data_IF_212840048521
#
_entry.id   IF_212840048521
#
_cell.length_a   1.000
_cell.length_b   1.000
_cell.length_c   1.000
_cell.angle_alpha   90.00
_cell.angle_beta   90.00
_cell.angle_gamma   90.00
#
_symmetry.space_group_name_H-M   'P 1'
#
loop_
_entity.id
_entity.type
_entity.pdbx_description
1 polymer ?
#
# COMPACT_ATOMS: atom_id res chain seq x y z
N UNK A 1 -52.85 -7.51 -26.53
CA UNK A 1 -51.83 -8.08 -25.41
C UNK A 1 -50.51 -7.33 -25.19
N UNK A 2 -50.47 -6.58 -24.06
CA UNK A 2 -49.06 -5.40 -24.21
C UNK A 2 -48.30 -6.17 -23.53
N UNK A 3 -46.77 -5.83 -23.63
CA UNK A 3 -45.43 -6.48 -23.02
C UNK A 3 -45.39 -5.27 -22.72
N UNK A 4 -44.68 -5.48 -20.82
CA UNK A 4 -44.98 -4.85 -20.19
C UNK A 4 -43.08 -4.59 -20.22
N UNK A 5 -43.11 -3.57 -20.48
CA UNK A 5 -41.23 -2.77 -20.36
C UNK A 5 -40.54 -3.19 -18.80
N UNK A 6 -39.93 -4.24 -18.35
CA UNK A 6 -38.99 -3.92 -17.54
C UNK A 6 -37.92 -2.69 -17.41
N UNK A 7 -38.34 -2.16 -16.45
CA UNK A 7 -37.47 -1.00 -15.95
C UNK A 7 -36.10 -1.30 -15.45
N UNK A 8 -35.16 -1.78 -15.90
CA UNK A 8 -34.22 -1.58 -15.27
C UNK A 8 -33.89 -0.84 -14.48
N UNK A 9 -34.12 -0.42 -13.19
CA UNK A 9 -33.29 0.20 -11.87
C UNK A 9 -31.92 0.12 -12.13
N UNK A 10 -31.62 1.11 -12.05
CA UNK A 10 -30.01 1.38 -12.10
C UNK A 10 -29.80 1.68 -10.57
N UNK A 11 -29.29 0.52 -9.95
CA UNK A 11 -28.96 0.62 -8.50
C UNK A 11 -27.74 1.54 -8.39
N UNK A 12 -28.04 3.06 -7.90
CA UNK A 12 -27.10 4.16 -8.04
C UNK A 12 -26.01 3.98 -6.56
N UNK A 13 -25.19 3.09 -6.50
CA UNK A 13 -24.37 3.13 -5.25
C UNK A 13 -23.76 3.81 -5.03
N UNK A 14 -24.08 4.65 -3.70
CA UNK A 14 -23.43 5.77 -3.22
C UNK A 14 -21.68 5.70 -3.35
N UNK A 15 -21.06 6.89 -4.11
CA UNK A 15 -19.72 6.68 -4.16
C UNK A 15 -19.01 6.02 -2.01
N UNK A 16 -18.21 4.91 -2.48
CA UNK A 16 -17.35 5.10 -1.20
C UNK A 16 -16.97 5.90 -0.76
N UNK A 17 -16.92 6.91 0.36
CA UNK A 17 -16.58 8.08 0.97
C UNK A 17 -15.52 7.49 1.65
N UNK A 18 -14.21 7.67 1.12
CA UNK A 18 -12.72 7.49 1.96
C UNK A 18 -11.72 8.88 2.23
N UNK A 19 -11.27 8.43 3.03
CA UNK A 19 -10.28 10.07 3.87
C UNK A 19 -8.81 9.44 3.46
N UNK A 20 -7.87 10.26 4.11
CA UNK A 20 -6.37 10.32 4.13
C UNK A 20 -6.42 11.64 4.80
N UNK A 21 -5.07 11.26 6.06
CA UNK A 21 -4.60 11.65 6.98
C UNK A 21 -3.25 11.44 7.14
N UNK A 22 -2.40 11.92 7.82
CA UNK A 22 -1.38 11.20 8.06
C UNK A 22 -1.28 11.05 9.20
N UNK A 23 -0.40 9.08 9.56
CA UNK A 23 -0.61 8.76 10.88
C UNK A 23 0.67 9.55 11.73
N UNK A 24 -0.21 9.47 13.27
CA UNK A 24 0.60 9.93 14.22
C UNK A 24 0.51 9.02 15.41
N UNK A 25 1.20 8.97 16.18
CA UNK A 25 1.49 8.28 17.56
C UNK A 25 0.23 7.65 18.19
N UNK A 26 -1.01 8.35 18.12
CA UNK A 26 -1.91 7.99 18.32
C UNK A 26 -2.45 6.82 17.24
N UNK A 27 -2.20 6.73 16.46
CA UNK A 27 -2.84 5.94 15.53
C UNK A 27 -2.43 4.18 15.53
N UNK A 28 -1.13 4.15 16.43
CA UNK A 28 -0.27 3.07 16.70
C UNK A 28 -0.90 1.60 16.66
N UNK A 29 -1.58 2.19 17.79
CA UNK A 29 -2.65 0.79 18.35
C UNK A 29 -3.49 -0.20 16.64
N UNK A 30 -4.09 0.66 16.39
CA UNK A 30 -5.04 0.94 14.80
C UNK A 30 -3.91 0.19 13.57
N UNK A 31 -2.59 0.88 13.43
CA UNK A 31 -1.62 0.84 12.64
C UNK A 31 -1.17 -1.24 12.81
N UNK A 32 -0.73 -1.18 14.14
CA UNK A 32 -0.36 -2.51 14.40
C UNK A 32 -1.37 -3.29 14.29
N UNK A 33 -2.71 -3.55 14.50
CA UNK A 33 -3.46 -4.05 14.62
C UNK A 33 -3.82 -4.72 12.75
N UNK A 34 -3.82 -3.71 12.47
CA UNK A 34 -3.75 -3.97 10.82
C UNK A 34 -2.70 -4.88 10.27
N UNK A 35 -1.86 -4.69 10.51
CA UNK A 35 -0.18 -4.85 10.10
C UNK A 35 -0.03 -6.64 10.84
N UNK A 36 -0.09 -6.64 11.68
CA UNK A 36 -0.77 -8.29 12.52
C UNK A 36 -1.44 -9.27 11.82
N UNK A 37 -2.35 -8.53 11.43
CA UNK A 37 -3.92 -9.18 10.55
C UNK A 37 -3.32 -9.08 8.86
N UNK A 38 -2.40 -8.92 8.40
CA UNK A 38 -2.31 -8.59 7.16
C UNK A 38 -0.88 -9.58 6.43
N UNK A 39 0.13 -9.15 7.56
CA UNK A 39 1.19 -10.05 6.99
C UNK A 39 1.37 -11.06 8.19
N UNK A 40 2.18 -12.14 7.55
CA UNK A 40 2.88 -13.27 7.90
C UNK A 40 4.26 -13.19 9.13
N UNK A 41 4.59 -11.90 8.41
CA UNK A 41 6.38 -11.14 8.88
C UNK A 41 5.40 -9.98 9.21
N UNK A 42 4.73 -9.54 10.44
CA UNK A 42 4.49 -8.09 10.69
C UNK A 42 5.52 -7.27 11.41
N UNK A 43 6.24 -6.11 11.11
CA UNK A 43 6.36 -5.21 11.44
C UNK A 43 6.29 -4.72 13.38
N UNK A 44 7.15 -4.71 13.97
CA UNK A 44 6.85 -4.46 15.48
C UNK A 44 6.41 -3.68 15.70
N UNK A 45 5.56 -3.23 16.99
CA UNK A 45 4.82 -1.76 17.26
C UNK A 45 6.09 -0.82 17.08
N UNK A 46 6.67 -1.33 17.68
CA UNK A 46 8.47 -0.38 17.55
C UNK A 46 8.88 0.45 16.38
N UNK A 47 8.52 -0.50 15.99
CA UNK A 47 9.20 -0.25 13.97
C UNK A 47 8.12 0.33 13.76
N UNK A 48 7.06 0.22 13.63
CA UNK A 48 5.95 0.90 13.09
C UNK A 48 5.81 2.56 13.36
N UNK A 49 6.05 2.30 14.78
CA UNK A 49 5.72 3.74 15.77
C UNK A 49 7.91 4.77 15.34
N UNK A 50 8.53 4.08 15.20
CA UNK A 50 10.08 5.02 14.87
C UNK A 50 9.50 5.32 13.20
N UNK A 51 8.87 4.68 12.15
CA UNK A 51 9.07 4.80 11.12
C UNK A 51 7.67 6.07 10.52
N UNK A 52 6.79 5.64 11.45
CA UNK A 52 5.61 7.14 11.53
C UNK A 52 5.91 7.96 12.90
N UNK A 53 7.49 8.11 13.34
CA UNK A 53 7.97 8.82 13.62
C UNK A 53 9.07 10.34 12.86
N UNK A 54 9.44 9.11 11.73
CA UNK A 54 10.54 9.52 10.98
C UNK A 54 10.14 10.69 10.41
N UNK A 55 10.52 12.26 10.47
CA UNK A 55 9.92 13.01 9.59
C UNK A 55 10.25 13.10 8.19
N UNK A 56 11.24 12.64 7.41
CA UNK A 56 11.62 11.94 6.04
C UNK A 56 10.63 10.98 5.52
N UNK A 57 9.47 10.32 6.68
CA UNK A 57 8.95 9.45 5.80
C UNK A 57 7.38 10.39 5.16
N UNK A 58 6.64 9.86 4.87
CA UNK A 58 5.31 9.79 4.01
C UNK A 58 4.85 8.81 4.83
N UNK A 59 3.69 9.08 5.97
CA UNK A 59 2.80 7.99 6.54
C UNK A 59 1.24 8.66 6.34
N UNK A 60 0.69 7.50 6.18
CA UNK A 60 -0.50 7.84 5.34
C UNK A 60 -1.45 6.66 6.33
N UNK A 61 -2.93 7.27 6.77
CA UNK A 61 -3.54 6.12 7.01
C UNK A 61 -4.53 6.72 5.88
N UNK A 62 -5.20 5.38 5.80
CA UNK A 62 -7.10 4.89 4.97
C UNK A 62 -8.38 5.43 5.74
N UNK A 63 -9.02 6.04 5.95
CA UNK A 63 -10.47 6.25 6.62
C UNK A 63 -10.99 5.85 6.07
N UNK A 64 -11.97 4.90 6.71
CA UNK A 64 -13.80 4.51 6.05
C UNK A 64 -13.92 4.74 7.33
N UNK A 65 -16.05 5.15 7.08
CA UNK A 65 -16.60 5.12 7.96
C UNK A 65 -15.98 5.95 9.37
N UNK A 66 -15.05 6.56 9.26
CA UNK A 66 -14.57 6.96 10.88
C UNK A 66 -13.20 6.03 11.45
N UNK A 67 -13.08 5.38 10.71
CA UNK A 67 -12.51 3.74 10.85
C UNK A 67 -11.35 3.80 10.34
N UNK A 68 -9.69 3.64 10.52
CA UNK A 68 -8.21 3.34 9.96
C UNK A 68 -8.46 2.13 9.42
N UNK A 69 -8.75 1.70 8.45
CA UNK A 69 -8.72 0.23 7.27
C UNK A 69 -7.42 0.06 6.52
N UNK A 70 -6.57 0.98 6.32
CA UNK A 70 -5.26 0.83 6.20
C UNK A 70 -4.21 1.74 6.39
N UNK A 71 -3.16 1.71 6.17
CA UNK A 71 -2.35 2.23 5.87
C UNK A 71 -0.82 2.09 4.75
N UNK A 72 0.23 3.23 4.41
CA UNK A 72 1.28 3.35 3.85
C UNK A 72 2.40 4.07 4.22
N UNK A 73 3.37 3.36 4.69
CA UNK A 73 4.26 4.21 4.83
C UNK A 73 5.57 4.34 4.21
N UNK A 74 5.98 5.91 3.29
CA UNK A 74 6.92 5.58 2.35
C UNK A 74 7.81 6.23 2.53
N UNK A 75 9.09 6.14 2.43
CA UNK A 75 10.71 7.20 2.52
C UNK A 75 11.10 8.05 1.32
N UNK A 76 10.55 9.17 1.03
CA UNK A 76 11.02 9.82 -0.31
C UNK A 76 12.88 9.87 0.01
N UNK A 77 13.49 9.76 -1.51
CA UNK A 77 15.08 9.74 -1.64
C UNK A 77 14.85 10.47 -2.93
N UNK A 78 15.63 11.92 -2.65
CA UNK A 78 15.81 12.41 -3.79
C UNK A 78 15.00 12.86 -5.06
N UNK A 79 14.97 11.84 -5.92
CA UNK A 79 14.19 11.63 -7.48
C UNK A 79 12.95 10.52 -7.26
N UNK A 80 13.57 9.38 -6.05
CA UNK A 80 12.95 7.85 -5.79
C UNK A 80 11.92 8.20 -4.60
N UNK A 81 11.00 7.58 -4.12
CA UNK A 81 10.48 6.81 -3.16
C UNK A 81 10.28 5.34 -2.93
N UNK A 82 10.56 4.78 -1.06
CA UNK A 82 10.56 3.48 -1.54
C UNK A 82 9.53 3.38 -0.49
N UNK A 83 8.50 2.60 -1.29
CA UNK A 83 7.70 1.80 -0.47
C UNK A 83 7.99 0.90 0.78
N UNK A 84 8.32 1.58 1.95
CA UNK A 84 8.56 0.51 3.34
C UNK A 84 7.65 -0.55 4.22
N UNK A 85 6.12 0.16 3.45
CA UNK A 85 4.67 -0.46 4.45
C UNK A 85 3.47 -0.50 4.01
N UNK A 86 2.80 -1.38 3.43
CA UNK A 86 1.35 -1.12 3.28
C UNK A 86 0.55 -2.26 3.48
N UNK A 87 -0.55 -1.69 4.65
CA UNK A 87 -1.88 -2.86 4.87
C UNK A 87 -3.05 -1.82 4.42
N UNK A 88 -3.71 -3.41 4.08
CA UNK A 88 -5.41 -2.97 4.57
C UNK A 88 -5.47 -4.09 5.11
N UNK A 89 -6.87 -3.90 6.37
CA UNK A 89 -7.69 -4.47 7.33
C UNK A 89 -7.97 -5.87 6.17
N UNK A 90 -7.48 -6.83 6.51
CA UNK A 90 -8.26 -8.30 6.04
C UNK A 90 -9.85 -7.99 5.01
N UNK A 91 -10.81 -7.50 5.66
CA UNK A 91 -12.20 -7.58 5.94
C UNK A 91 -12.26 -6.44 4.55
N UNK A 92 -11.37 -5.43 4.67
CA UNK A 92 -11.66 -4.04 3.96
C UNK A 92 -10.94 -5.05 2.40
N UNK A 93 -9.91 -5.83 1.80
CA UNK A 93 -8.73 -6.09 1.06
C UNK A 93 -9.71 -6.25 -0.17
N UNK A 94 -9.40 -6.36 -0.81
CA UNK A 94 -10.04 -6.77 -2.73
C UNK A 94 -11.59 -5.43 -3.07
N UNK A 95 -10.99 -4.34 -1.97
CA UNK A 95 -12.31 -3.35 -2.67
C UNK A 95 -11.98 -2.57 -3.09
N UNK A 96 -10.57 -2.16 -3.65
CA UNK A 96 -9.55 -1.22 -4.12
C UNK A 96 -9.07 -0.33 -3.40
N UNK A 97 -9.04 -0.34 -2.45
CA UNK A 97 -8.66 0.27 -1.09
C UNK A 97 -7.12 0.25 -0.84
N UNK A 98 -6.26 -0.18 -1.90
CA UNK A 98 -4.82 -0.61 -1.97
C UNK A 98 -4.50 0.34 -2.72
N UNK A 99 -5.18 0.34 -3.80
CA UNK A 99 -5.15 1.23 -4.95
C UNK A 99 -5.39 2.68 -4.95
N UNK A 100 -6.11 2.39 -4.20
CA UNK A 100 -6.39 4.10 -3.97
C UNK A 100 -5.01 5.04 -2.69
N UNK A 101 -4.56 3.81 -1.59
CA UNK A 101 -3.05 3.83 -0.93
C UNK A 101 -2.07 5.11 -2.08
N UNK A 102 -1.96 4.07 -3.05
CA UNK A 102 -0.77 4.16 -3.86
C UNK A 102 -1.16 5.23 -4.91
N UNK A 103 -2.64 5.23 -5.19
CA UNK A 103 -2.64 6.82 -5.75
C UNK A 103 -3.06 7.93 -5.00
N UNK A 104 -3.02 7.61 -3.37
CA UNK A 104 -2.69 9.01 -2.95
C UNK A 104 -0.82 9.20 -2.41
N UNK A 105 -0.54 8.16 -2.57
CA UNK A 105 1.13 8.36 -2.39
C UNK A 105 1.55 9.15 -3.77
N UNK A 106 1.54 8.50 -4.72
CA UNK A 106 1.63 9.19 -6.59
C UNK A 106 1.33 10.74 -6.48
N UNK A 107 0.16 10.99 -6.04
CA UNK A 107 -0.15 12.25 -5.62
C UNK A 107 0.73 13.44 -4.97
N UNK A 108 1.12 12.91 -3.67
CA UNK A 108 1.94 13.24 -2.98
C UNK A 108 3.43 13.73 -3.55
N UNK A 109 4.26 12.56 -3.91
CA UNK A 109 5.13 12.60 -4.67
C UNK A 109 5.34 13.35 -5.97
N UNK A 110 4.36 13.17 -6.72
CA UNK A 110 4.07 14.26 -7.80
C UNK A 110 4.49 15.73 -7.39
N UNK A 111 3.80 16.33 -6.12
CA UNK A 111 3.93 17.79 -5.84
C UNK A 111 5.36 18.12 -5.02
N UNK A 112 6.48 16.76 -4.90
CA UNK A 112 7.68 17.14 -4.44
C UNK A 112 8.38 16.91 -5.85
N UNK A 113 8.01 16.79 -7.20
CA UNK A 113 9.23 16.39 -7.98
C UNK A 113 9.24 15.09 -8.15
N UNK A 114 9.14 13.90 -7.24
CA UNK A 114 9.46 12.46 -7.75
C UNK A 114 9.29 12.10 -8.46
N UNK A 115 9.50 11.21 -9.25
CA UNK A 115 9.27 10.62 -10.31
C UNK A 115 9.66 8.70 -10.50
N UNK A 116 9.78 8.61 -9.44
CA UNK A 116 9.60 7.20 -9.20
C UNK A 116 9.28 6.32 -7.89
N UNK A 117 8.47 5.40 -7.84
CA UNK A 117 8.39 5.02 -6.54
C UNK A 117 8.79 3.18 -7.02
N UNK A 118 9.48 2.89 -5.27
CA UNK A 118 10.39 1.42 -5.51
C UNK A 118 9.57 0.71 -4.44
N UNK A 119 9.61 -0.75 -4.41
CA UNK A 119 9.22 -1.46 -3.02
C UNK A 119 9.92 -2.63 -3.21
N UNK A 120 9.91 -3.80 -2.27
CA UNK A 120 10.52 -4.71 -2.36
C UNK A 120 9.39 -6.26 -1.57
N UNK A 121 9.18 -6.65 -2.43
CA UNK A 121 8.07 -7.74 -2.25
C UNK A 121 8.77 -9.52 -2.09
N UNK A 122 8.38 -10.26 -1.19
CA UNK A 122 8.74 -11.53 -1.22
C UNK A 122 8.19 -12.17 -2.53
N UNK A 123 8.93 -12.88 -3.00
CA UNK A 123 8.99 -14.18 -4.06
C UNK A 123 7.93 -15.05 -3.93
N UNK A 124 7.97 -15.21 -2.53
CA UNK A 124 6.51 -16.06 -2.05
C UNK A 124 4.91 -15.57 -2.50
N UNK A 125 5.23 -13.89 -2.20
CA UNK A 125 3.68 -13.01 -2.42
C UNK A 125 3.52 -12.52 -3.50
N UNK A 126 2.68 -13.67 -4.53
CA UNK A 126 2.12 -13.72 -5.58
C UNK A 126 1.34 -12.87 -6.03
N UNK A 127 0.21 -13.15 -4.53
CA UNK A 127 -1.19 -11.99 -4.91
C UNK A 127 -0.99 -10.54 -4.88
N UNK A 128 0.27 -10.23 -3.76
CA UNK A 128 0.71 -9.34 -3.85
C UNK A 128 1.89 -8.69 -5.04
N UNK A 129 2.61 -9.49 -5.47
CA UNK A 129 3.18 -9.41 -6.59
C UNK A 129 2.27 -8.71 -8.16
N UNK A 130 1.18 -9.55 -8.40
CA UNK A 130 -0.08 -8.99 -9.15
C UNK A 130 -0.79 -7.96 -9.26
N UNK A 131 -0.97 -7.33 -7.72
CA UNK A 131 -1.21 -5.92 -7.40
C UNK A 131 -0.77 -5.49 -7.72
N UNK A 132 0.63 -5.17 -7.35
CA UNK A 132 1.40 -3.86 -8.09
C UNK A 132 2.05 -3.92 -9.77
N UNK A 133 1.65 -5.36 -9.98
CA UNK A 133 2.01 -5.37 -11.97
C UNK A 133 0.42 -4.62 -12.40
N UNK A 134 -0.52 -4.76 -11.58
CA UNK A 134 -1.66 -3.98 -12.06
C UNK A 134 -2.10 -2.68 -11.81
N UNK A 135 -0.86 -1.83 -10.86
CA UNK A 135 -0.31 -0.88 -10.85
C UNK A 135 0.16 -0.05 -11.98
N UNK A 136 0.96 -1.12 -12.76
CA UNK A 136 1.50 -0.41 -13.21
C UNK A 136 3.37 -0.65 -13.23
N UNK A 137 3.59 -1.22 -11.84
CA UNK A 137 4.72 -1.52 -11.26
C UNK A 137 6.16 -2.68 -12.67
N UNK A 138 6.74 -2.74 -12.26
CA UNK A 138 7.59 -3.46 -13.38
C UNK A 138 8.73 -4.28 -11.94
N UNK A 139 9.14 -5.45 -12.49
CA UNK A 139 9.87 -6.08 -11.52
C UNK A 139 10.93 -5.66 -12.33
N UNK A 140 12.39 -5.28 -11.48
CA UNK A 140 13.68 -4.67 -11.81
C UNK A 140 14.68 -5.42 -11.34
N UNK A 141 14.96 -6.18 -10.22
CA UNK A 141 15.92 -6.67 -9.68
C UNK A 141 15.04 -8.18 -9.05
N UNK A 142 16.05 -9.09 -8.46
CA UNK A 142 15.88 -10.20 -7.62
C UNK A 142 16.70 -10.02 -6.53
N UNK A 143 16.71 -9.55 -5.21
CA UNK A 143 17.56 -10.34 -4.13
C UNK A 143 17.42 -11.25 -3.67
N UNK A 144 19.27 -11.99 -4.20
CA UNK A 144 18.94 -13.53 -3.52
C UNK A 144 18.89 -13.86 -2.26
N UNK A 145 18.02 -14.96 -1.78
CA UNK A 145 18.06 -15.33 -0.05
C UNK A 145 18.08 -14.31 0.74
N UNK A 146 17.51 -13.02 0.18
CA UNK A 146 16.97 -12.20 0.93
C UNK A 146 16.26 -12.51 2.23
N UNK A 147 15.21 -13.00 1.71
CA UNK A 147 13.99 -13.15 3.28
C UNK A 147 14.00 -14.46 4.05
N UNK A 148 14.45 -14.52 5.47
CA UNK A 148 14.47 -15.49 5.69
C UNK A 148 12.50 -16.05 5.41
N UNK A 149 12.68 -17.84 5.26
CA UNK A 149 11.53 -17.97 4.59
C UNK A 149 10.28 -17.90 6.29
N UNK A 150 10.79 -19.11 7.23
CA UNK A 150 10.33 -19.28 8.02
C UNK A 150 11.64 -19.14 9.25
N UNK A 151 11.21 -18.54 10.19
CA UNK A 151 11.28 -17.68 12.13
C UNK A 151 12.13 -19.00 12.79
N UNK A 152 11.72 -20.28 12.40
CA UNK A 152 11.58 -21.73 13.28
C UNK A 152 13.03 -22.39 12.21
N UNK A 153 13.13 -21.97 11.00
CA UNK A 153 14.24 -22.37 10.30
C UNK A 153 15.01 -21.12 9.29
N UNK A 154 15.56 -20.68 9.88
CA UNK A 154 16.25 -19.64 9.53
C UNK A 154 17.44 -19.56 8.37
N UNK A 155 17.73 -21.02 7.96
CA UNK A 155 18.63 -21.47 7.20
C UNK A 155 18.02 -21.66 5.63
N UNK A 156 16.39 -21.12 5.52
CA UNK A 156 15.80 -21.59 4.62
C UNK A 156 15.47 -20.22 4.39
N UNK A 157 15.93 -19.71 2.91
CA UNK A 157 15.78 -18.22 2.39
C UNK A 157 14.84 -18.52 1.27
N UNK A 158 14.38 -16.99 0.90
CA UNK A 158 13.70 -16.68 -0.54
C UNK A 158 14.16 -15.49 -1.14
N UNK A 159 13.72 -15.15 -1.96
CA UNK A 159 14.00 -14.00 -2.60
C UNK A 159 13.25 -13.19 -2.81
N UNK A 160 13.96 -11.65 -2.81
CA UNK A 160 13.27 -10.21 -2.90
C UNK A 160 13.25 -10.15 -4.20
N UNK A 161 12.02 -9.51 -4.35
CA UNK A 161 11.51 -8.98 -6.00
C UNK A 161 11.45 -7.49 -5.49
N UNK A 162 12.86 -6.70 -6.41
CA UNK A 162 12.32 -4.81 -6.69
C UNK A 162 11.52 -5.00 -7.38
N UNK A 163 10.73 -4.24 -7.53
CA UNK A 163 9.92 -3.99 -8.43
C UNK A 163 9.51 -2.29 -8.10
N UNK A 164 9.76 -1.80 -9.40
CA UNK A 164 9.84 0.17 -9.96
C UNK A 164 8.46 0.50 -10.76
N UNK A 165 7.87 1.65 -10.51
CA UNK A 165 6.49 2.54 -10.58
C UNK A 165 7.20 4.19 -11.23
N UNK A 166 7.14 4.01 -12.47
CA UNK A 166 7.64 5.68 -12.97
C UNK A 166 6.42 6.24 -13.12
N UNK A 167 6.60 7.51 -12.38
CA UNK A 167 5.34 7.99 -12.30
C UNK A 167 5.45 9.67 -12.98
N UNK A 168 4.80 10.17 -14.22
CA UNK A 168 4.88 11.20 -14.75
C UNK A 168 4.64 12.35 -13.47
N UNK A 169 6.08 13.04 -13.75
CA UNK A 169 5.87 14.42 -12.79
C UNK A 169 5.13 15.19 -13.94
N UNK A 170 4.42 15.95 -13.50
CA UNK A 170 3.65 17.50 -14.48
C UNK A 170 4.54 18.51 -13.92
N UNK A 171 5.32 18.51 -14.40
CA UNK A 171 6.48 20.06 -14.49
C UNK A 171 5.29 21.01 -14.70
N UNK A 172 4.98 21.49 -13.28
CA UNK A 172 4.31 23.04 -13.43
C UNK A 172 5.64 24.10 -14.12
N UNK A 173 4.96 24.10 -15.43
CA UNK A 173 5.28 24.91 -16.28
C UNK A 173 5.19 26.55 -15.52
#
# INVERSE_FOLDING_TARGET
>A
MKLDTITKTKLTTKPISISFSYLSEKDIDSVFLIERQSSNNPWTQTQLLESIKNPVNLAYSLIYKSEIIGYLIAMPVIESADILNIAIDSSYQRKGFGKALIKHLIQALNKRGISEVLLEVRQSNVSVIKFYLAQGFKEISIRKNYYTKNSNEPSVKEDGIIMRLEISTTKNT
#
